data_IF_491588806332
#
_entry.id   IF_491588806332
#
_cell.length_a   1.000
_cell.length_b   1.000
_cell.length_c   1.000
_cell.angle_alpha   90.00
_cell.angle_beta   90.00
_cell.angle_gamma   90.00
#
_symmetry.space_group_name_H-M   'P 1'
#
loop_
_entity.id
_entity.type
_entity.pdbx_description
1 polymer ?
#
# COMPACT_ATOMS: atom_id res chain seq x y z
N UNK A 1 -5.30 19.73 17.96
CA UNK A 1 -5.64 18.50 17.47
C UNK A 1 -4.67 17.25 17.46
N UNK A 2 -3.68 17.71 16.76
CA UNK A 2 -2.40 16.86 16.38
C UNK A 2 -1.86 15.41 17.26
N UNK A 3 -2.09 16.40 18.60
CA UNK A 3 -1.65 15.29 19.71
C UNK A 3 -2.67 13.46 19.72
N UNK A 4 -4.16 14.22 19.28
CA UNK A 4 -4.77 12.70 19.61
C UNK A 4 -4.44 11.95 18.84
N UNK A 5 -4.31 12.02 17.48
CA UNK A 5 -3.76 11.30 16.05
C UNK A 5 -2.82 10.51 16.77
N UNK A 6 -1.16 10.76 16.88
CA UNK A 6 -0.08 10.51 17.61
C UNK A 6 -0.53 9.52 18.93
N UNK A 7 -1.31 9.54 19.63
CA UNK A 7 -1.97 8.63 20.56
C UNK A 7 -2.85 7.66 20.02
N UNK A 8 -3.09 7.87 18.93
CA UNK A 8 -4.46 6.14 18.04
C UNK A 8 -3.02 5.89 17.60
N UNK A 9 -1.85 6.32 16.81
CA UNK A 9 -1.14 5.38 15.91
C UNK A 9 0.04 4.92 16.66
N UNK A 10 0.05 5.45 18.39
CA UNK A 10 1.24 4.84 19.26
C UNK A 10 0.10 3.41 19.46
N UNK A 11 -1.04 3.55 19.85
CA UNK A 11 -1.85 2.71 20.30
C UNK A 11 -2.00 1.41 19.28
N UNK A 12 -1.72 1.82 17.95
CA UNK A 12 -1.99 0.85 17.10
C UNK A 12 -0.72 0.10 16.88
N UNK A 13 0.09 0.82 17.29
CA UNK A 13 2.01 0.00 16.80
C UNK A 13 2.87 0.35 18.17
N UNK A 14 2.27 -0.70 19.32
CA UNK A 14 3.35 -0.30 20.50
C UNK A 14 3.93 -1.83 20.11
N UNK A 15 5.40 -1.85 21.00
CA UNK A 15 6.36 -2.88 20.68
C UNK A 15 5.61 -4.52 21.38
N UNK A 16 4.68 -4.47 21.28
CA UNK A 16 4.37 -5.78 22.03
C UNK A 16 4.06 -6.90 20.65
N UNK A 17 4.51 -7.72 20.36
CA UNK A 17 4.57 -8.41 19.00
C UNK A 17 3.11 -9.77 19.25
N UNK A 18 2.03 -8.80 18.57
CA UNK A 18 0.70 -9.11 17.89
C UNK A 18 0.15 -7.98 17.20
N UNK A 19 -0.80 -8.47 16.14
CA UNK A 19 -1.19 -7.35 14.95
C UNK A 19 -2.06 -5.85 15.98
N UNK A 20 -2.09 -5.29 14.98
CA UNK A 20 -2.37 -3.74 15.60
C UNK A 20 -4.35 -4.25 16.14
N UNK A 21 -4.59 -3.87 17.49
CA UNK A 21 -6.31 -3.50 17.89
C UNK A 21 -6.57 -3.09 16.44
N UNK A 22 -7.88 -3.68 16.23
CA UNK A 22 -9.14 -2.65 15.37
C UNK A 22 -9.67 -1.49 15.50
N UNK A 23 -9.32 -1.66 16.72
CA UNK A 23 -10.66 0.14 17.35
C UNK A 23 -9.44 0.74 16.89
N UNK A 24 -8.34 0.39 16.69
CA UNK A 24 -7.45 2.11 16.50
C UNK A 24 -7.07 1.91 14.98
N UNK A 25 -7.18 0.58 14.11
CA UNK A 25 -7.25 0.10 12.52
C UNK A 25 -8.70 1.17 11.99
N UNK A 26 -9.61 0.66 13.06
CA UNK A 26 -11.04 1.45 12.27
C UNK A 26 -11.28 2.91 12.53
N UNK A 27 -9.96 3.55 13.21
CA UNK A 27 -10.34 4.88 13.69
C UNK A 27 -9.31 5.47 12.61
N UNK A 28 -8.28 4.78 12.54
CA UNK A 28 -7.29 5.81 11.19
C UNK A 28 -7.36 4.99 9.88
N UNK A 29 -8.91 3.91 9.59
CA UNK A 29 -8.59 4.23 8.19
C UNK A 29 -10.11 5.25 8.77
N UNK A 30 -10.90 5.50 9.15
CA UNK A 30 -11.93 6.79 8.87
C UNK A 30 -11.36 8.20 8.89
N UNK A 31 -10.09 8.08 9.43
CA UNK A 31 -9.22 9.40 9.45
C UNK A 31 -8.93 9.90 7.79
N UNK A 32 -8.91 9.04 7.24
CA UNK A 32 -8.29 8.55 5.56
C UNK A 32 -9.82 9.18 4.88
N UNK A 33 -11.06 9.17 5.55
CA UNK A 33 -12.28 10.14 4.24
C UNK A 33 -12.25 11.47 5.23
N UNK A 34 -11.87 12.00 6.33
CA UNK A 34 -11.89 12.99 6.72
C UNK A 34 -11.10 14.50 6.00
N UNK A 35 -12.12 15.62 5.91
CA UNK A 35 -11.46 16.61 4.82
C UNK A 35 -10.69 17.67 6.01
N UNK A 36 -10.29 16.92 7.38
CA UNK A 36 -10.26 17.99 7.96
C UNK A 36 -8.67 18.23 8.73
N UNK A 37 -7.56 17.53 7.90
CA UNK A 37 -6.07 17.44 8.58
C UNK A 37 -5.58 16.53 9.23
N UNK A 38 -6.85 15.44 9.45
CA UNK A 38 -6.63 14.50 10.33
C UNK A 38 -5.50 13.09 9.39
N UNK A 39 -6.01 12.74 8.40
CA UNK A 39 -5.20 12.14 7.49
C UNK A 39 -3.50 12.92 7.42
N UNK A 40 -3.27 14.10 7.45
CA UNK A 40 -1.61 14.21 7.67
C UNK A 40 -1.26 14.49 9.14
N UNK A 41 -1.81 14.25 10.18
CA UNK A 41 -1.53 13.63 11.55
C UNK A 41 -1.21 12.09 11.98
N UNK A 42 -1.86 11.81 11.01
CA UNK A 42 -1.57 10.33 11.11
C UNK A 42 -0.48 10.22 10.36
N UNK A 43 -0.40 10.72 9.23
CA UNK A 43 0.95 10.48 8.17
C UNK A 43 2.09 10.58 9.55
N UNK A 44 2.30 11.84 10.07
CA UNK A 44 2.94 12.23 10.48
C UNK A 44 3.45 11.48 12.04
N UNK A 45 2.69 10.51 12.41
CA UNK A 45 2.61 10.06 13.00
C UNK A 45 3.24 8.53 13.19
N UNK A 46 2.96 8.44 11.43
CA UNK A 46 3.40 7.29 11.02
C UNK A 46 4.69 7.25 10.70
N UNK A 47 5.07 8.26 10.56
CA UNK A 47 6.53 8.25 9.92
C UNK A 47 7.41 8.27 11.28
N UNK A 48 7.31 8.76 12.21
CA UNK A 48 7.99 8.38 13.65
C UNK A 48 7.94 7.34 13.77
N UNK A 49 7.15 6.15 13.62
CA UNK A 49 6.99 5.01 13.71
C UNK A 49 7.76 3.99 13.25
N UNK A 50 7.95 4.47 11.77
CA UNK A 50 8.84 4.20 10.89
C UNK A 50 10.47 4.05 11.00
N UNK A 51 10.82 4.92 12.09
CA UNK A 51 11.87 5.03 12.47
C UNK A 51 12.43 4.86 13.81
N UNK A 52 11.46 4.31 14.19
CA UNK A 52 11.27 3.55 16.06
C UNK A 52 12.26 2.25 15.53
N UNK A 53 13.54 2.36 16.82
CA UNK A 53 14.18 1.61 16.82
C UNK A 53 13.76 -0.38 16.94
N UNK A 54 12.49 -0.24 17.02
CA UNK A 54 11.82 -1.87 17.63
C UNK A 54 11.09 -2.10 15.94
N UNK A 55 11.75 -2.95 15.50
CA UNK A 55 11.26 -3.84 14.52
C UNK A 55 9.53 -3.84 14.43
N UNK A 56 9.28 -4.42 15.72
CA UNK A 56 7.45 -4.61 15.81
C UNK A 56 6.61 -3.67 15.47
N UNK A 57 7.48 -2.17 16.67
CA UNK A 57 6.57 -1.04 16.12
C UNK A 57 7.09 -1.04 14.84
N UNK A 58 7.67 -0.87 13.59
CA UNK A 58 8.22 -0.77 12.13
C UNK A 58 7.55 -1.68 11.63
N UNK A 59 6.95 -2.97 11.84
CA UNK A 59 6.22 -3.53 10.99
C UNK A 59 4.90 -3.41 11.45
N UNK A 60 4.30 -2.96 12.40
CA UNK A 60 3.08 -2.25 12.43
C UNK A 60 2.67 -1.51 11.78
N UNK A 61 3.65 0.01 11.89
CA UNK A 61 3.59 0.95 10.68
C UNK A 61 2.90 0.33 9.11
N UNK A 62 4.04 -0.53 9.23
CA UNK A 62 4.11 -0.73 7.27
C UNK A 62 2.20 -1.44 7.69
N UNK A 63 1.63 -2.39 8.33
CA UNK A 63 0.95 -2.82 8.63
C UNK A 63 -0.46 -2.02 7.88
N UNK A 64 -0.46 -1.55 8.92
CA UNK A 64 -1.25 0.28 9.47
C UNK A 64 -1.17 1.03 7.74
N UNK A 65 -0.26 1.37 7.18
CA UNK A 65 0.46 2.05 6.08
C UNK A 65 -0.92 1.20 4.43
N UNK A 66 -0.58 -0.33 4.78
CA UNK A 66 -0.84 -1.42 4.02
C UNK A 66 -2.61 -1.07 4.12
N UNK A 67 -3.09 -1.69 5.43
CA UNK A 67 -4.52 -1.20 5.53
C UNK A 67 -5.07 0.12 5.05
N UNK A 68 -4.74 1.13 5.06
CA UNK A 68 -4.99 2.57 4.87
C UNK A 68 -4.86 2.73 3.37
N UNK A 69 -4.43 2.14 2.72
CA UNK A 69 -4.67 1.65 1.53
C UNK A 69 -5.67 1.17 1.16
N UNK A 70 -5.65 -0.19 1.52
CA UNK A 70 -6.76 -1.35 1.07
C UNK A 70 -8.21 -0.81 1.78
N UNK A 71 -8.51 -0.58 2.73
CA UNK A 71 -9.63 -0.09 3.62
C UNK A 71 -10.10 1.46 3.90
N UNK A 72 -9.02 1.97 3.27
CA UNK A 72 -9.24 3.22 3.56
C UNK A 72 -10.13 4.22 1.93
N UNK A 73 -9.76 5.68 2.06
CA UNK A 73 -9.84 6.19 1.29
C UNK A 73 -8.16 5.86 0.43
N UNK A 74 -7.98 5.22 -0.76
CA UNK A 74 -6.93 4.76 -1.04
C UNK A 74 -6.98 5.99 -2.14
N UNK A 75 -7.60 6.92 -2.38
CA UNK A 75 -7.13 7.76 -3.54
C UNK A 75 -6.69 8.97 -3.05
N UNK A 76 -7.18 9.51 -1.81
CA UNK A 76 -6.46 10.42 -0.71
C UNK A 76 -5.20 9.82 -0.18
N UNK A 77 -5.15 8.64 0.53
CA UNK A 77 -3.77 7.63 0.82
C UNK A 77 -2.77 7.91 -0.31
N UNK A 78 -3.13 7.04 -1.66
CA UNK A 78 -2.03 6.89 -2.27
C UNK A 78 -1.38 8.65 -3.17
N UNK A 79 -2.88 9.58 -3.17
CA UNK A 79 -2.04 10.68 -3.78
C UNK A 79 -1.18 11.49 -3.05
N UNK A 80 -1.60 11.60 -1.77
CA UNK A 80 -1.12 11.85 -0.67
C UNK A 80 0.64 11.28 -0.62
N UNK A 81 0.98 10.04 -0.29
CA UNK A 81 2.38 9.46 -0.56
C UNK A 81 3.05 9.49 -1.59
N UNK A 82 2.14 9.29 -3.11
CA UNK A 82 2.78 9.08 -4.04
C UNK A 82 3.97 10.34 -4.50
N UNK A 83 2.92 11.30 -3.75
CA UNK A 83 3.20 12.98 -4.30
C UNK A 83 2.45 13.48 -5.85
N UNK A 84 2.13 12.64 -6.26
CA UNK A 84 1.55 12.98 -7.82
C UNK A 84 1.33 14.86 -6.97
N UNK A 85 0.70 15.19 -6.60
CA UNK A 85 -0.35 16.22 -5.82
C UNK A 85 1.13 17.54 -5.79
N UNK A 86 2.51 16.89 -6.05
CA UNK A 86 3.75 17.98 -6.26
C UNK A 86 3.52 18.61 -4.21
N UNK A 87 3.25 18.40 -3.82
CA UNK A 87 3.58 18.57 -2.56
C UNK A 87 4.32 17.72 -1.29
N UNK A 88 5.80 18.49 -1.43
CA UNK A 88 6.87 18.29 -1.42
C UNK A 88 6.79 18.30 0.77
N UNK A 89 8.00 16.97 0.87
CA UNK A 89 8.27 16.93 2.35
C UNK A 89 7.10 15.74 3.45
N UNK A 90 6.16 15.32 2.29
CA UNK A 90 4.98 14.24 2.67
C UNK A 90 5.23 12.96 2.58
N UNK A 91 7.01 12.57 2.65
CA UNK A 91 7.58 11.06 2.32
C UNK A 91 7.38 10.35 4.34
N UNK A 92 6.69 9.23 3.88
CA UNK A 92 6.91 8.22 4.94
C UNK A 92 8.14 8.08 5.14
N UNK A 93 9.07 8.15 4.87
CA UNK A 93 10.91 7.85 4.95
C UNK A 93 11.08 6.30 4.87
N UNK A 94 9.82 5.57 3.62
CA UNK A 94 9.91 4.16 3.72
C UNK A 94 11.37 4.04 3.04
N UNK A 95 12.07 5.13 1.96
CA UNK A 95 13.21 4.91 1.51
C UNK A 95 14.40 4.49 2.81
N UNK A 96 14.34 5.49 3.72
CA UNK A 96 15.07 4.73 5.05
C UNK A 96 14.92 3.37 5.28
N UNK A 97 14.00 2.96 5.60
CA UNK A 97 13.83 1.45 6.16
C UNK A 97 14.06 0.36 5.65
N UNK A 98 13.94 0.65 3.75
CA UNK A 98 14.84 0.07 2.81
C UNK A 98 16.14 0.13 2.98
N UNK A 99 16.82 1.16 3.38
CA UNK A 99 18.34 0.85 3.15
C UNK A 99 18.85 0.95 4.13
N UNK A 100 18.17 1.05 5.79
CA UNK A 100 18.71 0.79 6.79
C UNK A 100 19.61 -0.42 7.10
N UNK A 101 20.54 -0.81 7.21
CA UNK A 101 20.89 -2.24 7.56
C UNK A 101 20.64 -3.01 9.00
N UNK A 102 20.06 -2.31 9.75
CA UNK A 102 19.34 -2.82 11.19
C UNK A 102 17.50 -3.40 10.95
N UNK A 103 17.41 -3.22 10.03
CA UNK A 103 15.83 -3.39 9.82
C UNK A 103 15.76 -4.61 9.10
N UNK A 104 15.17 -5.90 9.99
CA UNK A 104 15.15 -6.45 9.28
C UNK A 104 14.71 -7.14 7.95
N UNK A 105 15.04 -7.88 6.97
CA UNK A 105 14.78 -7.68 5.90
C UNK A 105 13.72 -8.10 5.14
N UNK A 106 12.57 -8.77 5.47
CA UNK A 106 11.31 -9.31 5.45
C UNK A 106 10.76 -7.68 5.30
N UNK A 107 11.01 -6.97 6.35
CA UNK A 107 10.30 -5.41 6.18
C UNK A 107 10.91 -4.54 5.86
N UNK A 108 12.64 -4.76 5.07
CA UNK A 108 13.19 -3.92 4.13
C UNK A 108 12.57 -4.12 3.10
N UNK A 109 11.81 -5.55 2.77
CA UNK A 109 11.07 -5.98 1.44
C UNK A 109 9.73 -5.62 1.32
N UNK A 110 9.05 -5.64 2.00
CA UNK A 110 7.69 -5.15 2.00
C UNK A 110 7.77 -3.70 2.65
N UNK A 111 8.51 -2.71 3.59
CA UNK A 111 8.79 -1.18 2.39
C UNK A 111 8.90 -0.92 1.52
N UNK A 112 9.72 -1.92 0.84
CA UNK A 112 9.85 -1.53 -0.70
C UNK A 112 8.54 -1.85 -1.57
N UNK A 113 8.08 -2.70 -1.44
CA UNK A 113 6.67 -3.08 -1.79
C UNK A 113 5.99 -1.94 -1.36
N UNK A 114 5.45 -1.68 -0.59
CA UNK A 114 4.44 -0.58 -0.42
C UNK A 114 5.76 0.99 -1.10
N UNK A 115 6.54 1.09 -1.46
CA UNK A 115 7.19 2.14 -1.99
C UNK A 115 6.85 2.09 -3.54
N UNK A 116 6.69 0.90 -4.16
CA UNK A 116 6.99 0.04 -5.87
C UNK A 116 4.79 0.52 -5.84
N UNK A 117 4.52 0.19 -4.97
CA UNK A 117 2.93 0.61 -4.74
C UNK A 117 2.70 1.98 -5.23
N UNK A 118 3.42 2.68 -4.28
CA UNK A 118 3.05 4.67 -4.46
C UNK A 118 3.94 5.26 -5.87
N UNK A 119 5.03 4.30 -6.54
CA UNK A 119 5.32 5.06 -7.12
C UNK A 119 4.63 4.22 -8.73
N UNK A 120 3.99 3.07 -8.36
CA UNK A 120 2.98 2.53 -9.46
C UNK A 120 1.93 3.79 -9.68
N UNK A 121 1.55 3.96 -8.71
CA UNK A 121 0.28 4.71 -8.85
C UNK A 121 0.38 6.27 -9.06
N UNK A 122 1.98 6.64 -8.97
CA UNK A 122 2.02 7.96 -9.64
C UNK A 122 2.52 7.73 -10.67
N UNK A 123 2.59 6.89 -11.83
CA UNK A 123 2.85 6.41 -12.65
C UNK A 123 1.64 6.15 -13.80
N UNK A 124 1.19 5.45 -12.96
CA UNK A 124 -0.55 4.93 -13.66
C UNK A 124 -1.71 5.90 -13.26
N UNK A 125 -1.34 6.63 -12.42
CA UNK A 125 -2.32 8.02 -12.09
C UNK A 125 -3.84 7.31 -11.84
N UNK A 126 -3.98 5.72 -11.51
CA UNK A 126 -4.37 4.84 -10.77
C UNK A 126 -4.36 3.65 -9.77
N UNK A 127 -4.37 2.96 -9.24
CA UNK A 127 -4.08 1.76 -8.59
C UNK A 127 -4.53 0.81 -9.24
N UNK A 128 -3.82 -0.07 -9.42
CA UNK A 128 -3.91 -1.04 -10.25
C UNK A 128 -4.88 -2.65 -9.18
N UNK A 129 -4.84 -2.13 -7.84
CA UNK A 129 -5.03 -3.65 -7.34
C UNK A 129 -6.32 -2.66 -6.85
N UNK A 130 -6.77 -1.82 -6.55
CA UNK A 130 -8.01 -1.82 -6.15
C UNK A 130 -9.23 -2.49 -7.16
N UNK A 131 -9.87 -3.14 -6.27
CA UNK A 131 -10.99 -3.71 -6.93
C UNK A 131 -12.74 -2.96 -6.78
N UNK A 132 -13.39 -3.47 -7.77
CA UNK A 132 -14.78 -2.70 -7.90
C UNK A 132 -15.97 -3.38 -6.68
N UNK A 133 -15.53 -4.22 -5.71
CA UNK A 133 -16.18 -4.39 -4.75
C UNK A 133 -15.68 -3.28 -3.42
N UNK A 134 -14.33 -2.88 -3.68
CA UNK A 134 -13.90 -2.51 -2.24
C UNK A 134 -14.30 -0.33 -2.35
N UNK A 135 -14.43 -0.24 -3.29
CA UNK A 135 -15.24 1.51 -3.65
C UNK A 135 -16.21 1.48 -3.30
N UNK A 136 -16.71 2.75 -2.46
CA UNK A 136 -17.90 3.03 -2.01
C UNK A 136 -19.08 2.92 -3.42
N UNK A 137 -20.45 2.36 -2.90
CA UNK A 137 -21.20 2.22 -4.10
C UNK A 137 -21.28 3.42 -5.26
N UNK A 138 -21.18 4.51 -4.53
CA UNK A 138 -21.16 6.03 -5.35
C UNK A 138 -19.95 5.86 -6.03
N UNK A 139 -18.98 5.53 -5.93
CA UNK A 139 -17.79 5.03 -6.68
C UNK A 139 -17.46 3.88 -7.89
N UNK A 140 -18.64 2.74 -7.73
CA UNK A 140 -18.91 1.58 -8.28
C UNK A 140 -18.48 1.45 -10.36
N UNK A 141 -19.32 2.61 -10.40
CA UNK A 141 -19.21 3.22 -11.64
C UNK A 141 -18.40 3.72 -12.75
N UNK A 142 -17.32 4.39 -11.56
CA UNK A 142 -16.19 5.21 -12.60
C UNK A 142 -15.20 3.81 -12.21
N UNK A 143 -14.86 3.25 -10.82
CA UNK A 143 -14.08 2.82 -10.46
C UNK A 143 -13.56 1.40 -12.12
N UNK A 144 -13.18 1.59 -13.42
CA UNK A 144 -12.58 0.41 -14.20
C UNK A 144 -11.59 -0.23 -12.95
N UNK A 145 -12.01 -1.27 -12.77
CA UNK A 145 -11.17 -2.54 -12.30
C UNK A 145 -9.76 -2.73 -13.40
N UNK A 146 -8.44 -2.33 -12.44
CA UNK A 146 -7.46 -2.91 -13.28
C UNK A 146 -6.74 -3.68 -14.96
N UNK A 147 -7.36 -4.75 -14.19
CA UNK A 147 -7.76 -6.02 -15.10
C UNK A 147 -8.69 -5.46 -16.18
N UNK A 148 -10.07 -4.98 -15.92
CA UNK A 148 -10.63 -4.42 -17.67
C UNK A 148 -10.22 -3.40 -18.08
N UNK A 149 -9.09 -2.93 -17.40
CA UNK A 149 -8.68 -1.13 -18.09
C UNK A 149 -7.38 -1.83 -19.06
N UNK A 150 -6.82 -2.63 -18.74
CA UNK A 150 -5.75 -3.45 -19.22
C UNK A 150 -5.71 -3.93 -20.65
N UNK A 151 -6.98 -4.56 -20.11
CA UNK A 151 -7.42 -5.45 -21.74
C UNK A 151 -8.38 -4.89 -22.91
N UNK A 152 -8.17 -3.30 -22.54
CA UNK A 152 -8.94 -2.28 -23.65
C UNK A 152 -7.69 -1.18 -23.99
N UNK A 153 -6.40 -1.78 -23.58
CA UNK A 153 -5.51 -0.65 -23.21
C UNK A 153 -4.52 -0.50 -24.90
N UNK A 154 -4.70 0.03 -25.47
CA UNK A 154 -3.77 0.48 -27.14
C UNK A 154 -2.76 0.32 -26.39
N UNK A 155 -1.66 -0.28 -27.62
CA UNK A 155 0.21 0.31 -27.62
C UNK A 155 0.16 2.32 -27.60
N UNK A 156 -0.99 2.68 -28.25
CA UNK A 156 -0.28 4.07 -28.53
C UNK A 156 -0.69 4.74 -27.10
N UNK A 157 -1.54 4.06 -26.24
CA UNK A 157 -2.63 4.64 -25.11
C UNK A 157 -1.23 3.97 -23.52
N UNK A 158 -0.11 3.66 -24.05
CA UNK A 158 0.90 3.41 -23.43
C UNK A 158 0.69 1.99 -22.87
N UNK A 159 0.27 0.98 -23.27
CA UNK A 159 0.27 -0.53 -22.84
C UNK A 159 1.33 -1.10 -22.33
N UNK A 160 2.82 -0.91 -23.18
CA UNK A 160 3.59 -1.55 -22.67
C UNK A 160 4.10 -0.50 -21.51
N UNK A 161 3.72 0.16 -21.72
CA UNK A 161 3.97 0.85 -19.93
C UNK A 161 3.78 0.87 -18.53
N UNK A 162 2.44 0.68 -18.86
CA UNK A 162 1.34 0.15 -17.89
C UNK A 162 2.11 -1.47 -17.56
N UNK A 163 1.85 -2.28 -18.69
CA UNK A 163 2.40 -3.88 -18.32
C UNK A 163 3.40 -3.83 -17.77
N UNK A 164 4.89 -3.05 -18.15
CA UNK A 164 6.39 -2.86 -17.54
C UNK A 164 5.97 -2.25 -15.98
N UNK A 165 4.90 -1.19 -15.83
CA UNK A 165 4.81 -0.60 -14.45
C UNK A 165 4.15 -2.21 -13.45
N UNK A 166 3.42 -3.28 -14.61
CA UNK A 166 2.36 -4.06 -13.46
C UNK A 166 3.76 -4.59 -12.72
N UNK A 167 4.45 -5.24 -14.04
CA UNK A 167 5.70 -6.04 -13.44
C UNK A 167 6.58 -5.56 -12.55
N UNK A 168 6.62 -4.12 -12.55
CA UNK A 168 7.96 -4.35 -11.53
C UNK A 168 7.16 -4.18 -9.90
N UNK A 169 6.12 -3.76 -9.89
CA UNK A 169 4.88 -3.99 -8.79
C UNK A 169 5.00 -5.37 -8.71
N UNK A 170 4.68 -5.89 -9.03
CA UNK A 170 4.66 -7.71 -8.70
C UNK A 170 5.61 -8.16 -8.35
N UNK A 171 7.17 -7.60 -9.23
CA UNK A 171 8.22 -8.58 -8.40
C UNK A 171 8.54 -7.59 -7.12
N UNK A 172 8.57 -6.98 -7.03
CA UNK A 172 8.46 -6.03 -5.22
C UNK A 172 7.56 -6.83 -4.55
N UNK A 173 6.02 -7.28 -5.22
CA UNK A 173 5.48 -7.77 -3.99
C UNK A 173 5.68 -9.32 -3.42
N UNK A 174 6.15 -9.65 -4.62
CA UNK A 174 6.55 -11.45 -4.76
C UNK A 174 7.90 -11.50 -3.71
N UNK A 175 8.97 -10.48 -3.84
CA UNK A 175 9.75 -10.46 -3.08
C UNK A 175 10.14 -10.52 -1.60
N UNK A 176 8.58 -10.47 -0.89
CA UNK A 176 8.14 -10.21 0.44
C UNK A 176 8.00 -11.83 0.76
N UNK A 177 8.92 -12.37 1.07
CA UNK A 177 8.82 -13.86 1.73
C UNK A 177 8.48 -14.16 2.94
N UNK A 178 7.06 -13.41 3.23
CA UNK A 178 6.81 -13.92 4.64
C UNK A 178 6.35 -15.04 4.76
N UNK A 179 5.99 -15.88 3.63
CA UNK A 179 5.95 -17.47 4.00
C UNK A 179 7.06 -18.53 4.47
N UNK A 180 8.23 -18.00 4.62
CA UNK A 180 9.35 -18.39 4.79
C UNK A 180 9.84 -18.10 6.65
N UNK A 181 9.15 -16.94 7.07
CA UNK A 181 9.05 -16.92 8.18
C UNK A 181 7.92 -18.00 9.10
N UNK A 182 8.07 -17.33 10.64
CA UNK A 182 6.74 -18.49 11.22
C UNK A 182 5.65 -18.39 10.95
N UNK A 183 4.78 -18.95 10.39
CA UNK A 183 3.36 -18.90 10.26
C UNK A 183 2.49 -19.13 11.10
N UNK A 184 2.97 -19.21 12.43
CA UNK A 184 1.95 -19.36 13.40
C UNK A 184 2.16 -17.69 14.30
N UNK A 185 2.94 -16.73 13.91
CA UNK A 185 2.83 -15.60 14.16
C UNK A 185 1.78 -14.71 13.40
N UNK A 186 0.81 -14.28 14.33
CA UNK A 186 -0.65 -13.26 13.70
C UNK A 186 -0.03 -12.35 13.30
N UNK A 187 1.57 -11.88 13.12
CA UNK A 187 1.80 -10.85 12.79
C UNK A 187 2.30 -10.51 11.15
N UNK A 188 2.97 -11.88 11.35
CA UNK A 188 3.76 -12.49 10.14
C UNK A 188 2.10 -12.92 9.18
N UNK A 189 1.13 -13.79 9.37
CA UNK A 189 -0.39 -13.98 8.81
C UNK A 189 -0.82 -12.74 8.03
N UNK A 190 -0.90 -11.82 8.82
CA UNK A 190 -1.26 -10.53 8.78
C UNK A 190 -0.77 -9.93 7.51
N UNK A 191 0.41 -10.08 7.42
CA UNK A 191 1.29 -9.19 6.31
C UNK A 191 1.25 -10.28 5.31
N UNK A 192 1.04 -11.33 5.34
CA UNK A 192 1.01 -12.61 4.40
C UNK A 192 -0.32 -12.43 3.27
N UNK A 193 -1.82 -12.28 4.32
CA UNK A 193 -3.08 -12.20 3.93
C UNK A 193 -3.30 -11.24 3.17
N UNK A 194 -2.64 -9.93 3.15
CA UNK A 194 -2.62 -8.35 2.71
C UNK A 194 -2.31 -8.52 1.20
N UNK A 195 -0.64 -9.11 1.19
CA UNK A 195 0.22 -9.57 0.32
C UNK A 195 -0.09 -10.43 -0.62
N UNK A 196 -1.01 -11.39 -0.72
CA UNK A 196 -1.83 -12.65 -1.24
C UNK A 196 -2.90 -11.68 -2.18
N UNK A 197 -3.69 -11.44 -1.09
CA UNK A 197 -4.77 -10.58 -1.61
C UNK A 197 -4.75 -9.86 -2.57
N UNK A 198 -3.26 -8.83 -2.76
CA UNK A 198 -2.51 -7.63 -3.64
C UNK A 198 -2.58 -8.67 -4.65
N UNK A 199 -1.62 -10.02 -4.53
CA UNK A 199 -0.85 -10.49 -5.62
C UNK A 199 -2.03 -10.94 -6.46
N UNK A 200 -3.07 -11.77 -5.90
CA UNK A 200 -4.10 -12.07 -7.02
C UNK A 200 -4.72 -11.19 -8.05
N UNK A 201 -4.71 -9.83 -7.46
CA UNK A 201 -5.48 -8.58 -8.30
C UNK A 201 -4.26 -8.50 -9.63
N UNK A 202 -3.13 -8.85 -8.86
CA UNK A 202 -1.84 -7.73 -9.60
C UNK A 202 -1.65 -9.20 -10.74
N UNK A 203 -1.61 -10.39 -10.29
CA UNK A 203 -1.41 -11.42 -11.31
C UNK A 203 -3.02 -11.42 -12.48
N UNK A 204 -3.77 -11.39 -12.06
CA UNK A 204 -4.54 -11.23 -13.42
C UNK A 204 -4.46 -9.81 -14.30
N UNK A 205 -4.49 -8.98 -13.76
CA UNK A 205 -4.16 -7.33 -14.18
C UNK A 205 -3.01 -7.90 -15.40
N UNK A 206 -1.47 -8.32 -14.75
CA UNK A 206 -0.43 -8.62 -15.49
C UNK A 206 -0.54 -9.68 -16.28
N UNK A 207 -1.69 -10.73 -16.12
CA UNK A 207 -1.85 -12.18 -17.30
C UNK A 207 -2.48 -11.25 -18.40
N UNK A 208 -4.05 -10.22 -18.06
CA UNK A 208 -4.70 -9.12 -18.78
C UNK A 208 -3.73 -8.37 -19.62
N UNK A 209 -2.57 -7.85 -18.83
CA UNK A 209 -1.72 -7.52 -19.76
C UNK A 209 -0.97 -7.82 -21.03
N UNK A 210 -0.87 -9.14 -20.28
CA UNK A 210 0.38 -9.91 -21.60
C UNK A 210 -0.63 -10.64 -22.82
N UNK A 211 -1.61 -11.06 -22.18
CA UNK A 211 -2.77 -11.13 -23.36
C UNK A 211 -2.77 -10.11 -24.38
N UNK A 212 -3.32 -9.23 -23.95
CA UNK A 212 -3.31 -7.89 -24.97
C UNK A 212 -2.56 -7.81 -25.66
N UNK A 213 -1.17 -7.72 -25.14
CA UNK A 213 -0.01 -7.65 -25.74
C UNK A 213 0.55 -8.36 -26.92
N UNK A 214 -0.17 -9.55 -26.83
CA UNK A 214 -0.04 -10.88 -27.90
C UNK A 214 -1.15 -10.43 -28.61
N UNK A 215 -2.10 -10.29 -28.43
CA UNK A 215 -3.47 -9.83 -29.42
C UNK A 215 -3.35 -8.67 -30.05
N UNK A 216 -2.39 -7.74 -29.69
CA UNK A 216 -2.11 -6.64 -30.88
C UNK A 216 -0.93 -6.55 -32.09
N UNK A 217 -1.29 -7.88 -32.27
CA UNK A 217 -0.52 -8.78 -33.64
C UNK A 217 -1.22 -8.20 -34.96
#
# INVERSE_FOLDING_TARGET
>A
MSGHWFKIVSGACKSKHAPPKSKYIDALVSSTYQADGSFQDVSRALRSKLRDPNSSVVFKALLVIHTLIRAGNAEEVMTYWSGLDGRDGRSLGLKDVVSTTDTPQNLSRYANYLLARFKCYAALKHDPIRTRSEAPASLRNSSRNGANRIRSLTVEKGLLREVGTLQKLMDALVDCKFYLEDTDDDLVMSALRLLVKDLLVLFQAVNEGVINVLGEQ
#
